data_IF_976104364781
#
_entry.id   IF_976104364781
#
_cell.length_a   1.000
_cell.length_b   1.000
_cell.length_c   1.000
_cell.angle_alpha   90.00
_cell.angle_beta   90.00
_cell.angle_gamma   90.00
#
_symmetry.space_group_name_H-M   'P 1'
#
loop_
_entity.id
_entity.type
_entity.pdbx_description
1 polymer ?
#
# COMPACT_ATOMS: atom_id res chain seq x y z
N UNK A 1 -59.05 3.74 -32.25
CA UNK A 1 -58.76 2.17 -31.65
C UNK A 1 -57.55 2.67 -30.93
N UNK A 2 -56.41 2.27 -31.40
CA UNK A 2 -55.15 2.54 -31.29
C UNK A 2 -55.08 3.87 -30.00
N UNK A 3 -55.38 5.04 -30.29
CA UNK A 3 -55.38 5.78 -29.27
C UNK A 3 -55.82 5.50 -27.55
N UNK A 4 -57.54 4.71 -27.65
CA UNK A 4 -57.99 4.35 -26.36
C UNK A 4 -57.15 3.12 -25.97
N UNK A 5 -56.72 2.22 -26.42
CA UNK A 5 -55.46 1.07 -25.98
C UNK A 5 -54.74 2.02 -25.54
N UNK A 6 -53.77 3.59 -26.12
CA UNK A 6 -52.65 4.29 -25.32
C UNK A 6 -53.52 5.14 -24.07
N UNK A 7 -54.76 5.52 -24.00
CA UNK A 7 -55.17 5.80 -22.66
C UNK A 7 -55.46 4.77 -21.73
N UNK A 8 -55.77 3.64 -22.02
CA UNK A 8 -55.68 2.57 -21.34
C UNK A 8 -54.68 1.97 -20.40
N UNK A 9 -53.37 1.71 -21.66
CA UNK A 9 -52.21 1.11 -21.13
C UNK A 9 -51.47 2.63 -20.34
N UNK A 10 -51.56 3.78 -20.30
CA UNK A 10 -51.16 4.61 -19.34
C UNK A 10 -51.95 4.51 -18.24
N UNK A 11 -53.40 4.47 -17.61
CA UNK A 11 -54.18 4.24 -16.46
C UNK A 11 -53.53 3.18 -15.98
N UNK A 12 -53.15 1.92 -16.94
CA UNK A 12 -52.80 0.87 -16.13
C UNK A 12 -51.32 1.27 -15.75
N UNK A 13 -50.19 1.96 -16.36
CA UNK A 13 -49.02 2.18 -16.46
C UNK A 13 -49.16 3.38 -14.75
N UNK A 14 -49.85 3.99 -14.67
CA UNK A 14 -50.21 4.87 -12.89
C UNK A 14 -50.47 4.16 -12.38
N UNK A 15 -51.60 3.01 -12.16
CA UNK A 15 -51.95 2.48 -11.02
C UNK A 15 -50.46 1.28 -10.78
N UNK A 16 -49.50 0.87 -11.61
CA UNK A 16 -48.55 0.79 -11.25
C UNK A 16 -47.60 1.25 -10.94
N UNK A 17 -47.19 2.58 -10.98
CA UNK A 17 -46.44 3.53 -10.45
C UNK A 17 -47.18 3.83 -9.13
N UNK A 18 -47.96 4.19 -8.51
CA UNK A 18 -48.64 3.98 -7.40
C UNK A 18 -48.49 3.12 -6.26
N UNK A 19 -48.82 1.61 -6.77
CA UNK A 19 -48.46 0.52 -6.08
C UNK A 19 -46.91 0.36 -6.12
N UNK A 20 -46.23 0.75 -7.04
CA UNK A 20 -44.51 1.49 -6.07
C UNK A 20 -44.55 2.02 -5.25
N UNK A 21 -44.88 3.29 -5.38
CA UNK A 21 -44.80 4.29 -4.32
C UNK A 21 -45.58 4.01 -3.15
N UNK A 22 -46.66 3.24 -3.26
CA UNK A 22 -47.11 2.79 -2.08
C UNK A 22 -45.91 1.76 -0.86
N UNK A 23 -45.29 1.18 -1.66
CA UNK A 23 -44.53 -0.01 -1.27
C UNK A 23 -43.18 1.06 -0.64
N UNK A 24 -42.53 2.51 -1.38
CA UNK A 24 -41.36 2.40 -0.86
C UNK A 24 -41.20 3.96 0.67
N UNK A 25 -39.98 3.56 1.19
CA UNK A 25 -40.14 4.22 2.37
C UNK A 25 -39.50 6.08 1.72
N UNK A 26 -40.18 7.18 2.59
CA UNK A 26 -40.19 8.57 2.63
C UNK A 26 -39.11 8.96 2.29
N UNK A 27 -37.73 8.34 2.24
CA UNK A 27 -36.43 8.80 2.01
C UNK A 27 -36.43 8.43 0.49
N UNK A 28 -36.08 7.60 0.14
CA UNK A 28 -36.56 6.84 -0.93
C UNK A 28 -37.35 7.80 -2.43
N UNK A 29 -38.72 7.80 -1.57
CA UNK A 29 -39.59 9.40 -2.81
C UNK A 29 -38.92 10.49 -2.62
N UNK A 30 -38.04 11.33 -2.09
CA UNK A 30 -37.53 12.21 -1.91
C UNK A 30 -36.32 12.06 -3.08
N UNK A 31 -35.16 10.97 -2.88
CA UNK A 31 -34.91 10.95 -3.95
C UNK A 31 -35.08 10.55 -5.24
N UNK A 32 -35.96 9.86 -5.35
CA UNK A 32 -36.73 9.58 -6.80
C UNK A 32 -37.20 10.81 -7.05
N UNK A 33 -37.82 11.77 -6.53
CA UNK A 33 -38.44 13.01 -6.56
C UNK A 33 -37.22 13.68 -7.12
N UNK A 34 -36.01 14.38 -6.57
CA UNK A 34 -34.93 15.13 -6.87
C UNK A 34 -34.40 14.52 -8.30
N UNK A 35 -34.67 13.09 -8.92
CA UNK A 35 -34.51 12.98 -9.93
C UNK A 35 -35.51 13.16 -11.09
N UNK A 36 -37.08 13.41 -10.71
CA UNK A 36 -38.02 13.33 -11.55
C UNK A 36 -38.91 14.62 -11.47
N UNK A 37 -38.29 15.23 -10.71
CA UNK A 37 -38.78 16.80 -10.36
C UNK A 37 -38.22 18.15 -10.79
N UNK A 38 -37.71 17.60 -12.24
CA UNK A 38 -37.18 19.25 -12.91
C UNK A 38 -37.86 18.56 -13.86
N UNK A 39 -38.85 20.44 -14.52
CA UNK A 39 -38.97 20.05 -15.88
C UNK A 39 -38.30 19.69 -17.04
N UNK A 40 -37.43 18.91 -17.28
CA UNK A 40 -36.20 18.42 -17.84
C UNK A 40 -37.12 17.44 -18.95
N UNK A 41 -37.14 17.37 -19.73
CA UNK A 41 -38.17 16.27 -20.79
C UNK A 41 -36.39 15.97 -21.05
N UNK A 42 -35.29 16.12 -20.53
CA UNK A 42 -34.27 14.96 -20.92
C UNK A 42 -33.86 14.00 -19.62
N UNK A 43 -33.65 12.44 -20.06
CA UNK A 43 -33.05 11.90 -18.73
C UNK A 43 -31.61 11.91 -18.93
N UNK A 44 -31.23 12.39 -17.84
CA UNK A 44 -29.41 12.46 -18.30
C UNK A 44 -28.45 11.61 -17.50
N UNK A 45 -27.91 10.62 -17.93
CA UNK A 45 -27.14 9.48 -17.80
C UNK A 45 -26.43 9.21 -16.40
N UNK A 46 -26.28 8.39 -15.65
CA UNK A 46 -25.85 8.28 -14.00
C UNK A 46 -25.56 6.97 -14.12
N UNK A 47 -24.42 6.70 -13.26
CA UNK A 47 -24.00 5.47 -12.86
C UNK A 47 -25.05 4.57 -12.18
N UNK A 48 -26.76 5.10 -12.00
CA UNK A 48 -27.62 4.19 -11.89
C UNK A 48 -28.54 3.76 -12.76
N UNK A 49 -28.02 4.05 -14.38
CA UNK A 49 -28.00 3.08 -15.51
C UNK A 49 -27.37 1.84 -15.78
N UNK A 50 -25.69 2.19 -15.12
CA UNK A 50 -25.40 0.99 -15.34
C UNK A 50 -25.05 -0.14 -14.04
N UNK A 51 -25.92 0.71 -13.08
CA UNK A 51 -26.04 -0.09 -11.41
C UNK A 51 -27.47 0.06 -10.83
N UNK A 52 -28.37 -0.49 -11.50
CA UNK A 52 -29.86 0.09 -11.54
C UNK A 52 -29.96 -0.18 -10.04
N UNK A 53 -29.76 -1.29 -9.53
CA UNK A 53 -29.83 -1.48 -8.05
C UNK A 53 -29.36 -1.53 -6.79
N UNK A 54 -28.65 -0.22 -7.16
CA UNK A 54 -28.04 0.95 -6.35
C UNK A 54 -29.24 1.76 -5.70
N UNK A 55 -29.98 1.72 -6.49
CA UNK A 55 -31.46 2.84 -6.18
C UNK A 55 -32.50 1.83 -5.23
N UNK A 56 -32.08 0.73 -4.82
CA UNK A 56 -32.72 -0.32 -3.72
C UNK A 56 -32.77 0.21 -2.43
N UNK A 57 -31.67 0.47 -1.97
CA UNK A 57 -31.25 0.80 -0.85
C UNK A 57 -30.22 2.00 -0.74
N UNK A 58 -30.87 3.03 0.09
CA UNK A 58 -29.62 4.08 0.16
C UNK A 58 -28.54 4.05 0.81
N UNK A 59 -27.98 2.54 1.81
CA UNK A 59 -26.87 2.48 1.88
C UNK A 59 -25.73 1.58 0.88
N UNK A 60 -26.34 1.40 -0.22
CA UNK A 60 -25.65 1.34 -1.25
C UNK A 60 -24.40 1.69 -1.75
N UNK A 61 -24.53 2.76 -1.37
CA UNK A 61 -23.31 3.86 -1.60
C UNK A 61 -22.45 4.44 -0.45
N UNK A 62 -22.99 3.68 0.21
CA UNK A 62 -22.24 4.15 2.05
C UNK A 62 -21.22 3.72 2.11
N UNK A 63 -20.16 4.03 2.72
CA UNK A 63 -19.03 2.81 3.10
C UNK A 63 -19.98 1.76 4.46
N UNK A 64 -19.40 0.55 4.40
CA UNK A 64 -19.96 -0.57 5.60
C UNK A 64 -18.74 -0.16 7.11
N UNK A 65 -18.10 0.02 6.56
CA UNK A 65 -16.97 0.68 7.69
C UNK A 65 -16.32 1.78 6.82
N UNK A 66 -16.08 2.98 7.80
CA UNK A 66 -15.59 4.16 7.55
C UNK A 66 -14.84 4.47 8.79
N UNK A 67 -13.69 4.28 8.84
CA UNK A 67 -12.61 4.88 9.96
C UNK A 67 -11.69 6.02 9.07
N UNK A 68 -11.68 7.26 10.01
CA UNK A 68 -10.79 8.29 9.50
C UNK A 68 -11.48 9.82 9.99
N UNK A 69 -10.88 10.57 9.21
CA UNK A 69 -11.00 12.04 10.03
C UNK A 69 -11.94 13.09 8.87
N UNK A 70 -12.00 12.13 7.49
CA UNK A 70 -12.13 13.02 6.05
C UNK A 70 -11.96 13.97 5.58
N UNK A 71 -10.16 13.88 5.60
CA UNK A 71 -8.94 14.88 4.97
C UNK A 71 -9.61 15.18 3.92
N UNK A 72 -9.53 16.39 3.46
CA UNK A 72 -9.55 16.70 1.84
C UNK A 72 -8.48 18.07 1.79
N UNK A 73 -8.46 18.74 0.36
CA UNK A 73 -7.87 19.81 0.10
C UNK A 73 -6.25 18.97 -0.10
N UNK A 74 -5.58 18.02 0.25
CA UNK A 74 -4.31 17.39 -0.23
C UNK A 74 -4.01 17.35 -1.75
N UNK A 75 -2.36 17.22 -2.02
CA UNK A 75 -2.22 17.28 -3.20
C UNK A 75 -2.02 16.06 -3.70
N UNK A 76 -2.26 14.25 -3.33
CA UNK A 76 -2.04 13.40 -3.81
C UNK A 76 -2.95 12.72 -2.66
N UNK A 77 -4.10 11.43 -3.19
CA UNK A 77 -4.55 10.82 -2.31
C UNK A 77 -4.23 9.35 -2.78
N UNK A 78 -4.09 8.79 -2.11
CA UNK A 78 -3.54 7.23 -2.37
C UNK A 78 -4.85 6.15 -2.25
N UNK A 79 -5.11 5.70 -2.87
CA UNK A 79 -5.79 4.19 -2.76
C UNK A 79 -5.45 2.92 -3.01
N UNK A 80 -5.63 2.16 -2.09
CA UNK A 80 -5.30 0.70 -1.42
C UNK A 80 -5.83 0.03 -1.00
N UNK A 81 -6.39 -0.77 -2.43
CA UNK A 81 -7.54 -1.75 -2.19
C UNK A 81 -6.87 -2.91 -1.48
N UNK A 82 -7.62 -3.80 -0.96
CA UNK A 82 -7.07 -5.05 -0.20
C UNK A 82 -8.36 -5.97 -0.13
N UNK A 83 -7.83 -7.30 -0.27
CA UNK A 83 -8.93 -8.32 -0.12
C UNK A 83 -8.02 -9.64 0.54
N UNK A 84 -9.24 -10.33 1.02
CA UNK A 84 -9.00 -11.42 1.97
C UNK A 84 -8.14 -12.57 1.52
N UNK A 85 -7.16 -12.81 1.93
CA UNK A 85 -6.26 -13.62 1.42
C UNK A 85 -5.75 -14.89 2.80
N UNK A 86 -5.81 -16.10 2.20
CA UNK A 86 -5.29 -17.59 3.18
C UNK A 86 -4.86 -17.17 4.12
N UNK A 87 -3.59 -16.83 3.29
CA UNK A 87 -2.07 -17.52 3.56
C UNK A 87 -1.23 -16.08 4.73
N UNK A 88 -1.35 -14.90 4.14
CA UNK A 88 -0.65 -13.87 4.44
C UNK A 88 -1.46 -12.34 3.71
N UNK A 89 -1.46 -11.21 4.57
CA UNK A 89 -1.77 -10.03 4.65
C UNK A 89 -0.29 -9.33 4.15
N UNK A 90 -0.43 -8.52 3.14
CA UNK A 90 0.76 -7.38 2.48
C UNK A 90 0.06 -6.31 3.26
N UNK A 91 -0.97 -5.98 3.32
CA UNK A 91 -1.62 -4.89 3.97
C UNK A 91 -0.64 -3.43 5.02
N UNK A 92 -0.09 -4.09 5.97
CA UNK A 92 0.23 -3.43 7.21
C UNK A 92 2.06 -3.37 6.45
N UNK A 93 2.61 -3.84 5.84
CA UNK A 93 3.61 -3.60 5.28
C UNK A 93 3.44 -3.24 4.24
N UNK A 94 3.24 -2.56 3.30
CA UNK A 94 2.55 -1.76 2.54
C UNK A 94 2.46 -0.57 2.66
N UNK A 95 1.21 -0.47 3.75
CA UNK A 95 1.50 0.73 4.58
C UNK A 95 2.23 1.78 5.44
N UNK A 96 3.47 0.23 6.05
CA UNK A 96 4.35 0.72 6.89
C UNK A 96 5.40 1.10 5.57
N UNK A 97 5.28 0.88 4.35
CA UNK A 97 6.98 1.36 3.55
C UNK A 97 6.06 2.72 2.76
N UNK A 98 4.79 3.00 2.81
CA UNK A 98 4.11 4.02 2.33
C UNK A 98 4.18 5.12 3.08
N UNK A 99 4.36 5.17 4.20
CA UNK A 99 3.91 6.02 5.62
C UNK A 99 5.51 6.31 6.15
N UNK A 100 6.43 5.35 5.73
CA UNK A 100 7.51 5.56 7.13
C UNK A 100 8.68 6.48 5.78
N UNK A 101 8.44 6.36 3.99
CA UNK A 101 8.94 7.36 3.38
C UNK A 101 8.40 8.76 3.13
N UNK A 102 7.18 9.18 3.89
CA UNK A 102 6.79 10.47 4.03
C UNK A 102 7.09 11.47 4.96
N UNK A 103 7.84 12.65 4.72
CA UNK A 103 7.95 13.70 5.43
C UNK A 103 7.13 14.14 6.16
N UNK A 104 6.90 14.96 7.42
CA UNK A 104 6.04 15.53 7.93
C UNK A 104 5.42 16.61 7.34
N UNK A 105 6.02 17.42 6.51
CA UNK A 105 5.03 17.97 5.12
C UNK A 105 4.37 17.04 4.53
N UNK A 106 4.52 16.28 3.77
CA UNK A 106 4.31 15.62 2.65
C UNK A 106 3.10 14.16 3.49
N UNK A 107 3.07 14.05 4.71
CA UNK A 107 2.04 13.71 5.59
C UNK A 107 0.81 14.80 6.05
N UNK A 108 1.25 15.92 6.09
CA UNK A 108 -0.11 16.44 5.75
C UNK A 108 -0.70 16.73 4.46
N UNK A 109 -0.13 17.17 3.53
CA UNK A 109 -0.06 17.05 1.81
C UNK A 109 -0.60 15.67 1.51
N UNK A 110 -1.43 14.52 2.20
CA UNK A 110 -1.48 13.09 1.62
C UNK A 110 -2.81 12.57 2.37
N UNK A 111 -3.51 11.80 1.82
CA UNK A 111 -4.37 10.65 2.19
C UNK A 111 -4.26 9.59 1.77
N UNK A 112 -3.88 8.64 2.57
CA UNK A 112 -4.31 7.09 2.08
C UNK A 112 -5.88 6.74 2.34
N UNK A 113 -6.18 6.20 1.25
CA UNK A 113 -7.53 5.88 1.86
C UNK A 113 -7.48 3.89 1.35
N UNK A 114 -7.49 3.10 2.20
CA UNK A 114 -7.77 1.47 2.27
C UNK A 114 -8.81 1.11 2.35
N UNK A 115 -9.13 0.66 1.25
CA UNK A 115 -10.23 0.19 0.78
C UNK A 115 -10.73 -1.45 0.97
N UNK A 116 -10.79 -2.19 2.55
CA UNK A 116 -11.15 -3.40 2.48
C UNK A 116 -12.22 -3.97 1.61
N UNK A 117 -12.00 -4.49 0.41
CA UNK A 117 -13.12 -5.39 -0.62
C UNK A 117 -13.74 -6.30 -0.55
N UNK A 118 -14.54 -6.41 0.67
CA UNK A 118 -14.82 -7.56 1.73
C UNK A 118 -15.99 -6.87 2.28
N UNK A 119 -17.51 -7.83 1.67
CA UNK A 119 -18.69 -7.19 1.93
C UNK A 119 -19.11 -8.25 3.46
N UNK A 120 -18.04 -8.87 4.21
CA UNK A 120 -18.36 -8.78 5.50
C UNK A 120 -17.99 -8.01 6.62
N UNK A 121 -18.51 -7.19 6.90
CA UNK A 121 -18.55 -6.21 7.89
C UNK A 121 -18.05 -6.89 8.97
N UNK A 122 -17.63 -8.08 10.16
CA UNK A 122 -17.29 -8.40 11.16
C UNK A 122 -15.56 -8.50 10.48
N UNK A 123 -15.41 -9.27 9.56
CA UNK A 123 -14.00 -9.02 8.75
C UNK A 123 -13.50 -7.83 8.63
N UNK A 124 -14.11 -7.15 7.70
CA UNK A 124 -13.85 -5.62 7.47
C UNK A 124 -13.77 -4.86 9.27
N UNK A 125 -14.01 -4.71 10.05
CA UNK A 125 -14.03 -4.07 11.62
C UNK A 125 -12.69 -4.54 11.34
N UNK A 126 -12.70 -6.28 11.36
CA UNK A 126 -11.53 -6.84 12.44
C UNK A 126 -10.22 -6.65 11.87
N UNK A 127 -10.30 -6.19 10.24
CA UNK A 127 -8.95 -5.80 9.69
C UNK A 127 -8.36 -4.51 9.70
N UNK A 128 -9.55 -3.45 10.34
CA UNK A 128 -9.46 -2.26 10.31
C UNK A 128 -8.96 -1.79 11.60
N UNK A 129 -9.42 -2.79 13.07
CA UNK A 129 -9.19 -2.61 14.45
C UNK A 129 -7.75 -3.32 14.30
N UNK A 130 -7.56 -4.19 13.54
CA UNK A 130 -6.01 -4.69 13.86
C UNK A 130 -4.85 -4.15 13.01
N UNK A 131 -5.48 -2.79 12.36
CA UNK A 131 -4.63 -1.84 11.44
C UNK A 131 -3.43 -1.23 13.05
N UNK A 132 -2.08 -1.45 12.71
CA UNK A 132 -1.41 -0.56 14.16
C UNK A 132 -1.30 0.82 13.28
N UNK A 133 -2.35 1.91 13.09
CA UNK A 133 -1.92 3.04 12.55
C UNK A 133 -2.67 4.43 13.35
N UNK A 134 -3.15 4.03 14.60
CA UNK A 134 -3.76 5.01 15.50
C UNK A 134 -3.58 6.62 15.38
N UNK A 135 -2.56 6.89 15.40
CA UNK A 135 -1.64 8.30 14.99
C UNK A 135 -1.98 8.66 13.65
N UNK A 136 -2.01 7.85 12.70
CA UNK A 136 -1.77 7.92 11.13
C UNK A 136 -3.55 8.34 10.89
N UNK A 137 -4.67 7.21 11.77
CA UNK A 137 -5.89 7.47 11.60
C UNK A 137 -6.37 8.54 11.99
N UNK A 138 -5.85 9.31 13.31
CA UNK A 138 -6.59 10.16 13.79
C UNK A 138 -5.47 11.60 13.60
N UNK A 139 -4.56 11.45 12.84
CA UNK A 139 -4.39 13.00 12.13
C UNK A 139 -4.99 13.02 10.88
N UNK A 140 -5.76 11.78 10.12
CA UNK A 140 -6.47 11.97 8.62
C UNK A 140 -5.39 11.74 7.99
N UNK A 141 -4.15 11.10 7.94
CA UNK A 141 -3.49 10.47 6.91
C UNK A 141 -3.91 9.21 6.60
N UNK A 142 -4.63 8.30 7.09
CA UNK A 142 -5.05 7.49 6.85
C UNK A 142 -6.72 6.91 7.17
N UNK A 143 -7.33 6.45 5.88
CA UNK A 143 -8.68 6.38 6.13
C UNK A 143 -9.03 5.15 5.75
N UNK A 144 -9.75 4.08 6.47
CA UNK A 144 -9.96 2.69 6.62
C UNK A 144 -11.49 3.01 5.84
N UNK A 145 -11.66 2.31 4.28
CA UNK A 145 -13.26 1.91 4.55
C UNK A 145 -13.71 1.01 3.61
N UNK A 146 -14.67 0.13 3.57
CA UNK A 146 -15.43 -0.95 3.13
C UNK A 146 -16.68 -1.24 2.37
N UNK A 147 -17.36 -1.36 1.28
CA UNK A 147 -18.09 -1.28 0.78
C UNK A 147 -19.30 -1.75 1.46
N UNK A 148 -20.55 -1.43 0.69
CA UNK A 148 -21.41 -2.10 1.34
C UNK A 148 -21.83 -3.38 0.58
N UNK A 149 -22.59 -4.36 1.34
CA UNK A 149 -22.72 -5.56 0.26
C UNK A 149 -23.60 -5.43 -0.71
N UNK A 150 -24.93 -3.95 -0.31
CA UNK A 150 -25.72 -3.40 -1.50
C UNK A 150 -24.54 -2.82 -2.43
N UNK A 151 -23.56 -2.71 -2.73
CA UNK A 151 -22.87 -1.71 -3.94
C UNK A 151 -23.03 -3.07 -4.47
N UNK A 152 -23.01 -4.42 -4.41
CA UNK A 152 -22.22 -5.53 -5.69
C UNK A 152 -23.75 -5.23 -6.01
N UNK A 153 -23.80 -5.74 -7.54
CA UNK A 153 -25.12 -6.57 -7.86
C UNK A 153 -25.03 -7.91 -7.76
N UNK A 154 -25.98 -8.36 -8.32
CA UNK A 154 -25.81 -10.16 -8.51
C UNK A 154 -24.79 -10.74 -9.27
N UNK A 155 -23.68 -11.15 -9.19
CA UNK A 155 -22.82 -11.64 -9.90
C UNK A 155 -23.22 -13.04 -10.49
N UNK A 156 -24.55 -13.84 -9.93
CA UNK A 156 -24.91 -15.13 -10.68
C UNK A 156 -24.86 -15.43 -11.87
N UNK A 157 -25.39 -14.07 -12.41
CA UNK A 157 -25.93 -13.84 -13.98
C UNK A 157 -24.90 -13.75 -15.28
N UNK A 158 -22.97 -13.50 -14.54
CA UNK A 158 -22.02 -13.37 -15.41
C UNK A 158 -21.78 -14.15 -16.27
N UNK A 159 -21.59 -14.20 -17.46
CA UNK A 159 -21.25 -14.94 -18.70
C UNK A 159 -20.10 -15.29 -18.61
N UNK A 160 -19.65 -16.32 -19.20
CA UNK A 160 -18.13 -16.90 -19.06
C UNK A 160 -17.52 -16.24 -20.41
N UNK A 161 -16.39 -16.04 -20.31
CA UNK A 161 -15.78 -14.57 -21.54
C UNK A 161 -14.18 -15.14 -21.35
N UNK A 162 -13.71 -14.73 -22.84
CA UNK A 162 -12.30 -15.30 -22.96
C UNK A 162 -12.05 -16.31 -22.70
N UNK A 163 -12.75 -17.19 -22.26
CA UNK A 163 -12.28 -18.78 -21.85
C UNK A 163 -12.08 -18.33 -20.77
N UNK A 164 -12.30 -17.78 -20.05
CA UNK A 164 -12.55 -17.47 -18.27
C UNK A 164 -13.94 -18.51 -17.63
N UNK A 165 -13.02 -19.34 -16.57
CA UNK A 165 -14.31 -19.69 -15.91
C UNK A 165 -14.94 -18.95 -14.99
N UNK A 166 -16.40 -19.01 -15.34
CA UNK A 166 -17.29 -18.16 -14.01
C UNK A 166 -16.58 -17.36 -12.78
N UNK A 167 -15.45 -18.21 -11.96
CA UNK A 167 -15.06 -17.35 -10.58
C UNK A 167 -13.91 -16.29 -11.14
N UNK A 168 -13.11 -16.42 -12.33
CA UNK A 168 -12.49 -15.75 -13.07
C UNK A 168 -12.95 -14.53 -13.60
N UNK A 169 -14.39 -14.43 -13.99
CA UNK A 169 -15.23 -13.45 -14.41
C UNK A 169 -15.82 -12.67 -13.26
N UNK A 170 -15.97 -13.15 -12.69
CA UNK A 170 -16.30 -12.72 -11.20
C UNK A 170 -15.43 -11.79 -10.27
N UNK A 171 -14.42 -12.52 -10.26
CA UNK A 171 -13.24 -12.09 -9.76
C UNK A 171 -12.82 -10.57 -10.15
N UNK A 172 -12.71 -10.37 -11.73
CA UNK A 172 -12.12 -9.69 -12.64
C UNK A 172 -13.74 -8.37 -12.67
N UNK A 173 -14.66 -9.04 -12.68
CA UNK A 173 -15.87 -8.08 -12.83
C UNK A 173 -15.97 -6.75 -11.51
N UNK A 174 -15.51 -8.16 -9.69
CA UNK A 174 -15.72 -7.19 -8.42
C UNK A 174 -14.33 -6.09 -8.89
N UNK A 175 -13.41 -6.90 -9.08
CA UNK A 175 -12.11 -5.88 -8.96
C UNK A 175 -12.57 -4.05 -9.62
N UNK A 176 -13.13 -4.12 -11.21
CA UNK A 176 -13.64 -3.05 -11.64
C UNK A 176 -14.48 -2.24 -10.57
N UNK A 177 -15.62 -3.13 -9.94
CA UNK A 177 -16.12 -1.81 -9.00
C UNK A 177 -15.71 -1.89 -7.99
N UNK A 178 -14.96 -2.85 -7.16
CA UNK A 178 -13.84 -2.18 -6.15
C UNK A 178 -12.95 -0.65 -6.53
N UNK A 179 -12.35 -0.75 -7.56
CA UNK A 179 -11.62 0.57 -8.22
C UNK A 179 -12.63 1.72 -8.39
N UNK A 180 -13.73 1.50 -8.97
CA UNK A 180 -14.65 2.47 -8.88
C UNK A 180 -14.96 3.26 -7.81
N UNK A 181 -15.77 1.89 -6.65
CA UNK A 181 -16.01 2.52 -5.35
C UNK A 181 -15.05 3.25 -4.59
N UNK A 182 -13.64 2.95 -4.97
CA UNK A 182 -12.64 3.86 -4.73
C UNK A 182 -12.26 5.21 -5.13
N UNK A 183 -12.64 5.40 -6.43
CA UNK A 183 -11.87 6.15 -7.13
C UNK A 183 -13.70 7.20 -7.21
N UNK A 184 -14.66 6.93 -6.75
CA UNK A 184 -15.86 7.91 -6.38
C UNK A 184 -15.51 8.28 -5.40
N UNK A 185 -14.88 7.69 -4.03
CA UNK A 185 -14.56 7.93 -2.33
C UNK A 185 -13.30 8.89 -2.75
N UNK A 186 -12.21 8.68 -3.06
CA UNK A 186 -11.64 9.65 -3.68
C UNK A 186 -11.61 10.82 -3.97
N UNK A 187 -12.21 11.11 -5.42
CA UNK A 187 -12.48 12.31 -5.79
C UNK A 187 -12.72 13.59 -5.12
N UNK A 188 -13.04 13.52 -3.93
CA UNK A 188 -13.13 14.97 -3.49
C UNK A 188 -12.25 15.45 -2.58
N UNK A 189 -10.94 14.80 -2.49
CA UNK A 189 -10.31 14.79 -1.36
C UNK A 189 -8.73 15.31 -1.67
N UNK A 190 -8.37 15.30 -2.99
CA UNK A 190 -7.04 16.25 -3.42
C UNK A 190 -7.08 16.05 -4.77
N UNK A 191 -5.97 17.03 -4.79
CA UNK A 191 -5.92 16.97 -6.81
C UNK A 191 -5.88 15.67 -7.60
N UNK A 192 -4.80 14.94 -6.79
CA UNK A 192 -4.65 13.92 -7.88
C UNK A 192 -4.99 12.51 -7.20
N UNK A 193 -5.40 11.78 -7.83
CA UNK A 193 -5.17 10.01 -7.40
C UNK A 193 -4.40 9.44 -8.04
N UNK A 194 -3.63 8.33 -7.13
CA UNK A 194 -3.01 7.45 -7.44
C UNK A 194 -3.67 6.32 -6.87
N UNK A 195 -4.00 5.07 -7.83
CA UNK A 195 -4.31 3.87 -7.76
C UNK A 195 -2.96 2.84 -7.35
N UNK A 196 -2.85 2.16 -5.75
CA UNK A 196 -1.99 1.44 -5.72
C UNK A 196 -2.52 0.18 -5.41
N UNK A 197 -1.97 -1.01 -4.84
CA UNK A 197 -2.42 -2.51 -4.41
C UNK A 197 -1.36 -2.40 -3.09
N UNK A 198 -2.26 -3.85 -2.02
CA UNK A 198 -2.01 -3.73 -0.99
C UNK A 198 -0.61 -4.78 -0.77
N UNK A 199 0.32 -4.74 -1.77
CA UNK A 199 1.36 -5.71 -1.85
C UNK A 199 2.47 -5.26 -2.47
N UNK A 200 2.54 -3.92 -2.30
CA UNK A 200 3.94 -2.95 -2.51
C UNK A 200 4.92 -2.42 -1.87
N UNK A 201 5.96 -1.99 -2.29
CA UNK A 201 7.16 -1.15 -1.20
C UNK A 201 7.22 0.15 -2.36
N UNK A 202 7.00 1.16 -1.57
CA UNK A 202 7.46 2.33 -2.57
C UNK A 202 9.16 2.47 -2.18
N UNK A 203 9.40 3.22 -2.86
CA UNK A 203 10.78 3.94 -2.96
C UNK A 203 11.09 5.37 -1.58
N UNK A 204 11.74 5.85 -1.60
CA UNK A 204 12.20 6.84 -0.97
C UNK A 204 11.76 8.25 -1.85
N UNK A 205 11.38 9.04 -1.04
CA UNK A 205 10.71 10.36 -2.12
C UNK A 205 9.52 10.49 -3.36
N UNK A 206 9.17 9.03 -2.87
CA UNK A 206 8.26 8.88 -3.68
C UNK A 206 7.06 9.58 -4.09
N UNK A 207 6.89 10.20 -2.86
CA UNK A 207 5.72 11.36 -2.64
C UNK A 207 6.11 12.78 -3.92
N UNK A 208 6.99 13.02 -2.91
CA UNK A 208 7.91 14.56 -3.74
C UNK A 208 7.96 14.19 -5.43
N UNK A 209 8.84 13.12 -5.57
CA UNK A 209 9.04 12.47 -7.19
C UNK A 209 7.51 12.64 -8.39
N UNK A 210 6.24 11.87 -7.68
CA UNK A 210 5.19 12.24 -8.37
C UNK A 210 4.14 13.39 -8.17
N UNK A 211 4.40 14.07 -7.41
CA UNK A 211 3.77 15.17 -7.09
C UNK A 211 4.74 16.31 -8.26
N UNK A 212 6.20 16.45 -8.25
CA UNK A 212 6.85 16.82 -9.13
C UNK A 212 7.00 16.43 -10.81
N UNK A 213 6.83 15.35 -10.96
CA UNK A 213 6.85 15.06 -12.10
C UNK A 213 4.83 15.32 -12.87
N UNK A 214 4.14 15.50 -11.69
CA UNK A 214 3.10 15.79 -12.49
C UNK A 214 2.50 17.51 -12.92
N UNK A 215 3.48 18.18 -11.75
CA UNK A 215 3.61 19.64 -12.00
C UNK A 215 4.64 20.26 -12.95
N UNK A 216 5.59 19.34 -13.82
CA UNK A 216 6.48 19.25 -14.50
C UNK A 216 6.05 18.94 -16.27
N UNK A 217 4.72 18.56 -16.05
CA UNK A 217 3.73 17.77 -17.25
C UNK A 217 3.97 19.09 -18.65
N UNK A 218 4.97 19.02 -19.53
CA UNK A 218 4.35 20.06 -20.20
C UNK A 218 3.07 20.36 -21.26
N UNK A 219 1.98 19.60 -20.49
CA UNK A 219 0.63 19.79 -21.30
C UNK A 219 -0.11 19.39 -20.15
N UNK A 220 -1.65 19.59 -19.99
CA UNK A 220 -2.50 19.38 -19.37
C UNK A 220 -3.12 18.40 -20.09
N UNK A 221 -3.05 17.93 -21.15
CA UNK A 221 -4.04 16.80 -21.74
C UNK A 221 -3.14 15.04 -21.38
N UNK A 222 -2.75 15.27 -20.55
CA UNK A 222 -2.31 14.08 -19.79
C UNK A 222 -3.64 12.83 -19.02
N UNK A 223 -3.35 12.04 -19.73
CA UNK A 223 -4.40 11.34 -18.86
C UNK A 223 -4.01 10.45 -17.58
N UNK A 224 -2.68 9.50 -17.76
CA UNK A 224 -2.39 8.99 -16.77
C UNK A 224 -0.88 9.13 -16.49
N UNK A 225 -0.35 9.31 -15.08
CA UNK A 225 1.40 9.22 -15.52
C UNK A 225 1.57 7.79 -14.75
N UNK A 226 2.37 7.11 -14.72
CA UNK A 226 2.64 5.82 -14.51
C UNK A 226 3.92 6.05 -14.19
N UNK A 227 3.96 5.46 -12.53
CA UNK A 227 5.19 4.90 -11.09
C UNK A 227 4.95 3.32 -11.56
N UNK A 228 4.95 2.36 -12.14
CA UNK A 228 5.50 1.19 -12.18
C UNK A 228 4.46 0.52 -13.30
N UNK A 229 5.14 -0.14 -13.82
CA UNK A 229 4.64 -1.04 -15.18
C UNK A 229 3.82 -1.52 -14.88
N UNK A 230 3.56 -2.56 -13.69
CA UNK A 230 3.10 -3.40 -13.34
C UNK A 230 1.67 -3.63 -13.17
N UNK A 231 0.61 -3.59 -14.04
CA UNK A 231 -0.70 -3.72 -13.80
C UNK A 231 -1.35 -2.47 -13.63
N UNK A 232 -2.57 -1.78 -12.60
CA UNK A 232 -2.57 -0.49 -12.18
C UNK A 232 -2.24 -0.59 -11.50
N UNK A 233 -1.18 -0.70 -10.95
CA UNK A 233 0.02 -0.15 -9.30
C UNK A 233 0.40 0.88 -10.04
N UNK A 234 0.47 2.55 -9.47
CA UNK A 234 1.15 3.29 -9.86
C UNK A 234 0.91 3.96 -10.63
N UNK A 235 -0.84 4.36 -11.00
CA UNK A 235 -1.67 5.11 -11.56
C UNK A 235 -1.82 6.03 -11.27
N UNK A 236 -1.65 7.22 -12.17
CA UNK A 236 -1.95 8.70 -11.22
C UNK A 236 -2.95 8.98 -12.34
N UNK A 237 -4.43 9.94 -11.64
CA UNK A 237 -5.22 10.40 -12.42
C UNK A 237 -5.03 12.01 -11.88
N UNK A 238 -6.02 13.09 -12.76
CA UNK A 238 -6.41 14.21 -12.05
C UNK A 238 -7.56 13.53 -11.40
N UNK A 239 -8.29 13.84 -10.36
CA UNK A 239 -9.35 13.70 -9.57
C UNK A 239 -10.48 14.80 -10.30
N UNK A 240 -10.39 15.62 -10.68
CA UNK A 240 -11.58 16.18 -11.57
C UNK A 240 -11.76 14.67 -12.73
N UNK A 241 -10.83 14.27 -13.47
CA UNK A 241 -11.25 13.22 -14.57
C UNK A 241 -11.55 11.61 -13.61
N UNK A 242 -11.56 11.69 -12.56
CA UNK A 242 -12.17 10.36 -12.13
C UNK A 242 -13.51 10.53 -12.51
N UNK A 243 -14.22 10.90 -12.70
CA UNK A 243 -15.97 10.60 -13.12
C UNK A 243 -16.31 10.22 -13.99
N UNK A 244 -15.00 10.09 -15.44
CA UNK A 244 -15.41 10.03 -16.98
C UNK A 244 -14.76 8.76 -17.06
N UNK A 245 -13.87 8.43 -16.10
CA UNK A 245 -13.45 7.30 -15.80
C UNK A 245 -13.59 5.86 -15.10
N UNK A 246 -14.89 6.75 -14.27
CA UNK A 246 -15.42 5.62 -13.52
C UNK A 246 -16.52 5.37 -13.96
N UNK A 247 -17.31 6.25 -14.76
CA UNK A 247 -18.28 6.09 -15.91
C UNK A 247 -18.02 5.26 -17.06
N UNK A 248 -16.83 5.03 -17.37
CA UNK A 248 -15.99 4.11 -18.44
C UNK A 248 -15.92 3.06 -18.34
N UNK A 249 -15.47 2.72 -17.09
CA UNK A 249 -15.80 1.70 -16.15
C UNK A 249 -16.64 0.73 -15.92
N UNK A 250 -17.64 1.39 -15.63
CA UNK A 250 -18.75 1.37 -15.03
C UNK A 250 -19.81 0.41 -16.20
N UNK A 251 -19.38 1.07 -17.41
CA UNK A 251 -20.46 0.82 -18.63
C UNK A 251 -19.88 -0.50 -19.09
N UNK A 252 -18.57 -0.83 -18.50
CA UNK A 252 -17.87 -2.29 -19.14
C UNK A 252 -17.65 -3.42 -17.99
N UNK A 253 -17.55 -2.74 -17.12
CA UNK A 253 -17.55 -3.71 -15.74
C UNK A 253 -17.18 -5.44 -15.83
N UNK A 254 -18.63 -5.67 -16.67
CA UNK A 254 -18.70 -7.09 -16.80
C UNK A 254 -17.64 -7.78 -18.01
N UNK A 255 -17.39 -6.54 -19.06
CA UNK A 255 -16.73 -7.11 -20.18
C UNK A 255 -15.62 -7.35 -20.25
N UNK A 256 -14.75 -6.11 -19.60
CA UNK A 256 -13.30 -6.74 -20.07
C UNK A 256 -12.35 -6.37 -18.38
N UNK A 257 -11.21 -6.65 -18.18
CA UNK A 257 -10.75 -6.65 -17.00
C UNK A 257 -10.22 -5.11 -16.74
N UNK A 258 -10.29 -4.59 -15.84
CA UNK A 258 -9.83 -3.12 -15.71
C UNK A 258 -8.54 -2.85 -16.58
N UNK A 259 -7.18 -3.49 -16.44
CA UNK A 259 -6.05 -2.94 -17.39
C UNK A 259 -6.60 -2.46 -18.93
N UNK A 260 -7.86 -3.25 -19.20
CA UNK A 260 -8.22 -3.33 -20.64
C UNK A 260 -8.91 -2.27 -20.79
N UNK A 261 -9.68 -2.45 -20.01
CA UNK A 261 -10.69 -0.92 -19.82
C UNK A 261 -9.95 0.24 -20.04
N UNK A 262 -8.60 0.30 -19.27
CA UNK A 262 -8.02 1.46 -18.76
C UNK A 262 -7.08 1.89 -20.75
N UNK A 263 -6.74 0.40 -21.44
CA UNK A 263 -6.17 0.60 -23.02
C UNK A 263 -7.11 1.01 -23.63
N UNK A 264 -8.41 1.01 -23.81
CA UNK A 264 -9.65 1.02 -24.42
C UNK A 264 -10.10 2.51 -24.33
N UNK A 265 -9.91 2.82 -23.04
CA UNK A 265 -10.00 4.26 -22.75
C UNK A 265 -9.10 5.82 -23.63
N UNK A 266 -8.17 5.45 -23.70
CA UNK A 266 -7.28 5.83 -24.36
C UNK A 266 -7.41 5.56 -25.92
N UNK A 267 -7.54 4.39 -26.10
CA UNK A 267 -7.65 3.95 -28.02
C UNK A 267 -8.79 4.71 -28.29
N UNK A 268 -10.03 4.94 -27.35
CA UNK A 268 -11.50 5.38 -28.14
C UNK A 268 -10.93 7.06 -28.09
N UNK A 269 -10.11 7.69 -27.60
CA UNK A 269 -9.73 8.90 -27.53
C UNK A 269 -9.06 9.94 -28.46
N UNK A 270 -7.77 8.77 -28.57
CA UNK A 270 -6.60 9.34 -29.82
C UNK A 270 -6.30 8.76 -31.06
N UNK A 271 -7.06 6.97 -31.09
CA UNK A 271 -6.49 6.04 -32.17
C UNK A 271 -7.28 6.29 -33.14
N UNK A 272 -6.84 6.66 -34.56
CA UNK A 272 -7.58 6.43 -35.53
C UNK A 272 -7.78 5.21 -36.19
N UNK A 273 -8.47 4.48 -36.49
CA UNK A 273 -9.08 3.57 -36.97
C UNK A 273 -8.64 2.85 -38.64
N UNK A 274 -7.90 4.15 -39.10
CA UNK A 274 -7.59 4.06 -40.32
C UNK A 274 -5.70 3.80 -40.25
N UNK A 275 -5.41 4.27 -39.29
CA UNK A 275 -3.91 4.52 -39.25
C UNK A 275 -3.16 2.86 -38.54
N UNK A 276 -2.24 2.79 -38.40
CA UNK A 276 -1.41 1.35 -37.93
C UNK A 276 -1.51 1.90 -36.60
N UNK A 277 -1.16 0.57 -35.62
CA UNK A 277 -0.99 0.28 -34.22
C UNK A 277 0.35 1.47 -33.88
N UNK A 278 1.22 1.53 -34.94
CA UNK A 278 2.12 2.55 -34.27
C UNK A 278 1.98 3.69 -34.27
N UNK A 279 0.95 4.27 -34.89
CA UNK A 279 0.66 5.74 -34.57
C UNK A 279 -0.48 5.32 -33.33
N UNK A 280 -1.14 4.37 -33.17
CA UNK A 280 -2.05 4.63 -32.04
C UNK A 280 -1.19 4.28 -30.58
N UNK A 281 -0.37 3.58 -30.81
CA UNK A 281 0.55 3.35 -29.89
C UNK A 281 1.69 5.14 -29.74
N UNK A 282 1.98 5.53 -30.07
CA UNK A 282 2.64 7.22 -30.38
C UNK A 282 1.65 8.26 -29.61
N UNK A 283 -0.10 8.04 -29.89
CA UNK A 283 -0.91 8.71 -29.54
C UNK A 283 -1.02 8.26 -27.72
N UNK A 284 -1.50 7.20 -27.71
CA UNK A 284 -1.48 6.48 -26.75
C UNK A 284 -0.25 7.18 -25.39
N UNK A 285 1.13 7.21 -25.98
CA UNK A 285 2.18 7.08 -25.34
C UNK A 285 1.70 8.76 -24.94
N UNK A 286 1.51 10.06 -25.13
CA UNK A 286 1.07 11.13 -24.83
C UNK A 286 0.29 11.27 -23.87
N UNK A 287 -1.20 10.64 -23.61
CA UNK A 287 -1.68 10.27 -22.91
C UNK A 287 -1.37 9.58 -21.57
N UNK A 288 -0.48 8.47 -21.87
CA UNK A 288 -0.10 8.15 -20.84
C UNK A 288 1.81 8.09 -20.76
N UNK A 289 2.23 9.05 -20.01
CA UNK A 289 3.55 8.97 -19.74
C UNK A 289 4.18 8.43 -18.48
N UNK A 290 5.04 7.72 -18.57
CA UNK A 290 5.63 7.09 -17.73
C UNK A 290 6.99 7.19 -16.99
N UNK A 291 7.32 7.60 -16.21
CA UNK A 291 8.42 8.04 -14.96
C UNK A 291 9.40 6.94 -14.92
N UNK A 292 10.34 6.98 -15.05
CA UNK A 292 11.32 6.13 -14.44
C UNK A 292 12.57 6.59 -13.58
N UNK A 293 12.94 6.04 -12.82
CA UNK A 293 12.91 4.45 -12.87
C UNK A 293 11.47 4.27 -11.61
N UNK A 294 10.91 3.36 -11.87
CA UNK A 294 9.39 3.03 -11.10
C UNK A 294 9.81 3.57 -9.50
N UNK A 295 8.95 3.84 -9.14
CA UNK A 295 8.89 3.89 -7.66
C UNK A 295 8.02 3.03 -6.62
N UNK A 296 7.20 2.19 -7.32
CA UNK A 296 6.37 0.52 -6.42
C UNK A 296 7.12 -0.36 -7.51
N UNK A 297 7.38 -1.19 -6.13
CA UNK A 297 7.67 -2.57 -6.39
C UNK A 297 6.48 -3.72 -6.06
N UNK A 298 6.43 -4.25 -7.07
CA UNK A 298 4.84 -5.67 -5.95
C UNK A 298 6.03 -6.58 -5.76
N UNK A 299 5.07 -6.77 -4.09
CA UNK A 299 6.31 -8.25 -3.16
C UNK A 299 5.57 -8.81 -2.97
N UNK A 300 3.93 -8.93 -3.25
CA UNK A 300 3.18 -10.03 -2.81
C UNK A 300 3.83 -11.40 -3.98
N UNK A 301 3.53 -12.38 -3.30
CA UNK A 301 3.79 -14.15 -3.66
C UNK A 301 2.99 -14.60 -4.23
N UNK A 302 2.16 -13.95 -3.37
CA UNK A 302 0.10 -15.07 -3.25
C UNK A 302 -0.59 -13.98 -3.90
N UNK A 303 -1.15 -14.03 -5.20
CA UNK A 303 -2.00 -13.65 -5.66
C UNK A 303 -3.39 -13.65 -4.90
N UNK A 304 -4.49 -12.19 -5.43
CA UNK A 304 -5.53 -12.03 -4.51
C UNK A 304 -6.14 -12.96 -5.54
N UNK A 305 -6.04 -13.58 -6.89
CA UNK A 305 -6.80 -14.69 -7.50
C UNK A 305 -6.62 -16.32 -7.04
N UNK A 306 -7.11 -16.62 -6.07
CA UNK A 306 -7.03 -18.27 -5.07
C UNK A 306 -6.02 -19.17 -6.21
N UNK A 307 -5.08 -19.28 -5.58
CA UNK A 307 -4.00 -20.75 -6.45
C UNK A 307 -3.37 -19.88 -7.55
N UNK A 308 -2.53 -18.44 -7.98
CA UNK A 308 -1.92 -18.01 -8.57
C UNK A 308 -0.92 -17.68 -7.58
N UNK A 309 0.48 -18.02 -8.06
CA UNK A 309 1.62 -17.05 -7.60
C UNK A 309 2.24 -16.28 -8.34
N UNK A 310 2.66 -15.25 -7.62
CA UNK A 310 3.32 -13.77 -8.61
C UNK A 310 4.53 -13.62 -8.60
N UNK A 311 5.17 -13.82 -9.81
CA UNK A 311 6.91 -13.37 -9.14
C UNK A 311 7.55 -12.50 -10.02
N UNK A 312 6.02 -11.63 -10.66
CA UNK A 312 6.23 -10.58 -11.62
C UNK A 312 7.50 -9.32 -10.80
N UNK A 313 8.67 -9.24 -11.60
CA UNK A 313 9.11 -7.76 -10.50
C UNK A 313 9.41 -6.71 -11.87
N UNK A 314 9.28 -5.26 -11.46
CA UNK A 314 9.37 -4.31 -12.16
C UNK A 314 10.73 -3.88 -13.20
N UNK A 315 10.88 -4.49 -14.13
CA UNK A 315 12.36 -3.93 -15.06
C UNK A 315 12.73 -3.03 -15.08
N UNK A 316 11.73 -1.53 -14.38
CA UNK A 316 12.29 -0.50 -14.67
C UNK A 316 12.70 -0.04 -13.07
N UNK A 317 12.45 -0.65 -12.21
CA UNK A 317 12.86 -0.68 -10.49
C UNK A 317 13.94 -0.56 -10.60
N UNK A 318 14.73 -1.13 -10.97
CA UNK A 318 16.27 -1.41 -11.20
C UNK A 318 16.41 -2.44 -10.14
N UNK A 319 18.14 -2.89 -9.32
CA UNK A 319 18.11 -3.52 -8.63
C UNK A 319 18.35 -2.51 -6.84
N UNK A 320 17.47 -3.26 -6.35
CA UNK A 320 17.15 -2.05 -5.39
C UNK A 320 18.50 -2.83 -4.26
N UNK A 321 18.91 -1.88 -3.32
CA UNK A 321 19.69 -1.29 -2.94
C UNK A 321 19.15 -2.44 -1.16
N UNK A 322 19.50 -3.68 -1.25
CA UNK A 322 19.75 -4.64 -0.16
C UNK A 322 20.26 -4.36 0.86
N UNK A 323 21.07 -3.14 1.25
CA UNK A 323 21.64 -3.00 2.20
C UNK A 323 21.89 -1.57 2.13
N UNK A 324 22.31 -1.01 3.40
CA UNK A 324 23.32 0.63 3.32
C UNK A 324 24.19 0.72 4.46
N UNK A 325 25.66 0.98 3.35
CA UNK A 325 26.78 0.92 3.68
C UNK A 325 27.11 2.47 4.32
N UNK A 326 27.95 2.14 5.35
CA UNK A 326 28.24 3.14 6.68
C UNK A 326 30.02 3.00 6.87
N UNK A 327 30.61 4.17 7.27
CA UNK A 327 32.37 4.23 7.41
C UNK A 327 32.19 4.03 8.47
N UNK A 328 31.95 2.53 9.41
CA UNK A 328 32.13 1.82 10.75
C UNK A 328 33.39 1.66 10.83
N UNK A 329 33.90 2.31 12.51
CA UNK A 329 35.00 1.91 13.11
C UNK A 329 35.96 0.62 12.85
N UNK A 330 36.86 0.34 12.61
CA UNK A 330 37.61 -0.71 12.28
C UNK A 330 37.38 -1.71 13.77
N UNK A 331 36.99 -2.46 13.33
CA UNK A 331 36.75 -3.56 13.85
C UNK A 331 36.96 -5.09 13.16
N UNK A 332 37.19 -6.30 14.07
CA UNK A 332 37.28 -7.75 13.97
C UNK A 332 35.21 -7.91 14.22
N UNK A 333 34.70 -8.46 13.35
CA UNK A 333 33.20 -8.83 13.51
C UNK A 333 33.56 -10.54 13.49
N UNK A 334 32.71 -11.04 14.44
CA UNK A 334 32.51 -12.37 14.30
C UNK A 334 31.32 -12.68 14.81
N UNK A 335 30.27 -13.85 14.43
CA UNK A 335 28.98 -14.34 14.34
C UNK A 335 29.37 -15.92 14.84
N UNK A 336 28.39 -16.07 15.98
CA UNK A 336 28.01 -17.75 16.36
C UNK A 336 26.80 -18.45 14.79
N UNK A 337 26.16 -17.18 13.93
CA UNK A 337 24.91 -17.77 13.06
C UNK A 337 26.22 -18.32 11.84
N UNK A 338 25.44 -19.43 11.45
CA UNK A 338 25.42 -19.63 10.06
C UNK A 338 25.34 -18.80 8.83
N UNK A 339 26.19 -18.36 8.28
CA UNK A 339 26.20 -17.89 7.51
C UNK A 339 25.58 -18.64 6.15
N UNK A 340 24.12 -17.78 4.78
CA UNK A 340 23.75 -17.89 3.79
C UNK A 340 25.23 -17.89 3.06
N UNK A 341 25.00 -18.91 1.71
CA UNK A 341 25.86 -18.06 0.49
C UNK A 341 27.23 -17.05 1.08
N UNK A 342 27.60 -16.19 0.17
CA UNK A 342 28.59 -15.24 0.48
C UNK A 342 27.93 -13.85 0.63
N UNK A 343 26.62 -13.75 1.86
CA UNK A 343 26.18 -12.87 2.32
C UNK A 343 27.03 -12.97 4.05
N UNK A 344 28.32 -12.45 3.83
CA UNK A 344 28.91 -12.81 5.51
C UNK A 344 28.72 -11.24 6.16
N UNK A 345 29.15 -11.51 7.30
CA UNK A 345 28.82 -10.44 8.43
C UNK A 345 30.29 -9.48 7.87
N UNK A 346 31.39 -9.28 7.47
CA UNK A 346 31.99 -8.80 7.32
C UNK A 346 31.76 -7.57 6.09
N UNK A 347 31.13 -8.41 4.91
CA UNK A 347 30.60 -7.41 3.91
C UNK A 347 29.72 -6.43 4.66
N UNK A 348 28.88 -6.96 5.76
CA UNK A 348 27.89 -6.02 6.05
C UNK A 348 28.22 -4.51 6.85
N UNK A 349 29.62 -5.24 7.48
CA UNK A 349 30.15 -4.04 8.74
C UNK A 349 31.15 -2.98 7.97
N UNK A 350 31.57 -3.98 6.40
CA UNK A 350 32.09 -2.54 5.01
C UNK A 350 31.32 -1.83 4.73
N UNK A 351 29.85 -2.07 4.52
CA UNK A 351 29.03 -1.56 3.69
C UNK A 351 28.97 -2.59 2.29
N UNK A 352 29.56 -3.31 2.12
CA UNK A 352 29.99 -3.84 0.45
C UNK A 352 28.44 -4.49 0.41
N UNK A 353 27.88 -5.11 1.37
CA UNK A 353 26.93 -6.23 1.28
C UNK A 353 25.53 -6.64 2.33
N UNK A 354 24.78 -7.32 2.56
CA UNK A 354 24.24 -7.53 3.50
C UNK A 354 25.12 -8.93 4.31
N UNK A 355 24.01 -8.92 5.68
CA UNK A 355 24.60 -10.56 6.45
C UNK A 355 23.27 -11.41 6.09
N UNK A 356 23.17 -12.21 5.78
CA UNK A 356 22.44 -12.95 5.85
C UNK A 356 22.64 -14.79 6.56
N UNK A 357 22.00 -14.99 7.37
CA UNK A 357 21.98 -16.17 7.80
C UNK A 357 20.92 -16.96 8.32
N UNK A 358 20.68 -17.96 8.52
CA UNK A 358 20.19 -19.28 8.93
C UNK A 358 19.08 -18.73 10.14
N UNK A 359 18.22 -19.57 10.51
CA UNK A 359 17.49 -19.13 11.63
C UNK A 359 18.54 -19.01 12.93
N UNK A 360 18.43 -18.09 13.79
CA UNK A 360 19.23 -17.94 15.07
C UNK A 360 18.44 -18.54 16.17
N UNK A 361 19.26 -19.05 17.18
CA UNK A 361 18.45 -19.75 18.45
C UNK A 361 18.81 -18.94 19.37
N UNK A 362 18.49 -19.57 20.70
CA UNK A 362 18.47 -18.43 21.85
C UNK A 362 20.47 -18.69 22.12
N UNK A 363 21.16 -17.69 22.62
CA UNK A 363 22.32 -17.91 22.53
C UNK A 363 23.07 -17.48 21.59
N UNK A 364 22.73 -17.35 20.36
CA UNK A 364 23.48 -16.78 19.00
C UNK A 364 23.83 -15.46 19.58
N UNK A 365 24.90 -14.79 18.71
CA UNK A 365 25.33 -13.55 19.20
C UNK A 365 26.39 -12.78 17.59
N UNK A 366 26.08 -11.65 17.49
CA UNK A 366 26.86 -10.86 16.76
C UNK A 366 28.03 -10.07 16.84
N UNK A 367 29.12 -10.07 17.11
CA UNK A 367 30.11 -9.16 18.29
C UNK A 367 31.06 -8.75 17.41
N UNK A 368 31.20 -7.28 17.46
CA UNK A 368 31.89 -6.48 16.93
C UNK A 368 32.86 -5.54 17.95
N UNK A 369 34.74 -6.23 17.89
CA UNK A 369 35.27 -6.09 18.70
C UNK A 369 36.35 -5.03 17.73
N UNK A 370 36.21 -3.65 18.31
CA UNK A 370 37.25 -2.61 18.10
C UNK A 370 38.53 -3.35 17.94
N UNK A 371 39.47 -2.70 17.30
CA UNK A 371 40.59 -2.58 17.77
C UNK A 371 41.25 -1.85 18.54
N UNK A 372 40.89 -0.86 18.36
CA UNK A 372 41.10 0.22 19.54
C UNK A 372 39.77 0.61 20.13
N UNK A 373 39.97 0.79 21.37
CA UNK A 373 39.03 1.26 22.28
C UNK A 373 38.31 2.41 21.35
N UNK A 374 36.69 2.22 21.33
CA UNK A 374 36.21 3.93 20.55
C UNK A 374 34.95 4.15 21.47
N UNK A 375 34.92 5.51 21.63
CA UNK A 375 33.68 6.23 22.21
C UNK A 375 32.53 6.61 21.07
N UNK A 376 31.59 5.85 21.48
CA UNK A 376 30.31 5.52 20.43
C UNK A 376 29.34 6.50 21.09
N UNK A 377 29.22 7.62 20.06
CA UNK A 377 27.41 8.09 20.43
C UNK A 377 26.38 7.71 19.73
N UNK A 378 26.34 7.04 18.82
CA UNK A 378 24.86 6.25 18.42
C UNK A 378 24.96 5.42 18.05
N UNK A 379 24.40 4.14 17.66
CA UNK A 379 23.87 3.48 16.68
C UNK A 379 22.88 2.62 16.23
N UNK A 380 22.84 2.55 15.36
CA UNK A 380 21.75 2.11 14.45
C UNK A 380 22.01 0.97 13.78
N UNK A 381 20.85 0.05 13.73
CA UNK A 381 20.79 -1.63 12.81
C UNK A 381 19.79 -1.74 12.38
N UNK A 382 19.72 -2.31 11.38
CA UNK A 382 18.48 -2.44 10.63
C UNK A 382 18.63 -3.84 9.86
N UNK A 383 17.52 -4.76 10.73
CA UNK A 383 17.09 -6.41 10.00
C UNK A 383 16.33 -6.54 8.96
N UNK A 384 16.24 -7.28 8.16
CA UNK A 384 15.35 -7.29 7.09
C UNK A 384 15.66 -6.51 5.55
N UNK A 385 15.41 -6.95 4.56
CA UNK A 385 15.47 -6.13 3.73
C UNK A 385 14.14 -6.01 2.59
N UNK A 386 14.26 -5.80 1.62
CA UNK A 386 12.89 -5.14 0.84
C UNK A 386 12.73 -6.64 -0.24
N UNK A 387 13.54 -7.46 -0.26
CA UNK A 387 13.02 -8.69 -0.94
C UNK A 387 12.87 -9.62 0.19
N UNK A 388 13.48 -9.44 1.16
CA UNK A 388 13.07 -10.57 2.66
C UNK A 388 13.23 -9.51 3.60
N UNK A 389 11.36 -8.86 3.64
CA UNK A 389 11.03 -8.21 4.41
C UNK A 389 10.72 -9.23 5.92
N UNK A 390 10.44 -10.14 5.93
CA UNK A 390 10.48 -10.99 7.00
C UNK A 390 11.18 -11.41 7.83
N UNK A 391 13.00 -11.61 7.38
CA UNK A 391 14.32 -12.21 7.44
C UNK A 391 14.94 -10.51 8.75
N UNK A 392 14.33 -11.00 9.54
CA UNK A 392 14.50 -10.07 10.65
C UNK A 392 14.83 -10.43 12.49
N UNK A 393 15.58 -9.95 12.91
CA UNK A 393 15.96 -10.35 14.06
C UNK A 393 14.96 -10.19 15.01
N UNK A 394 14.30 -10.92 15.86
CA UNK A 394 13.48 -10.85 16.41
C UNK A 394 13.82 -10.95 18.18
N UNK A 395 13.57 -10.73 19.60
CA UNK A 395 13.98 -10.66 20.63
C UNK A 395 15.47 -10.36 20.85
N UNK A 396 16.16 -9.63 19.85
CA UNK A 396 17.27 -9.32 20.05
C UNK A 396 17.72 -8.17 20.96
N UNK A 397 18.37 -8.39 21.31
CA UNK A 397 19.35 -6.86 22.61
C UNK A 397 20.50 -6.48 22.00
N UNK A 398 20.64 -5.11 22.51
CA UNK A 398 22.18 -4.67 21.84
C UNK A 398 22.90 -4.61 23.20
N UNK A 399 23.82 -5.37 22.94
CA UNK A 399 24.76 -4.76 24.40
C UNK A 399 26.20 -4.00 24.00
N UNK A 400 26.92 -3.76 24.89
CA UNK A 400 28.36 -2.78 24.67
C UNK A 400 29.37 -3.70 26.41
N UNK A 401 30.11 -3.62 25.23
CA UNK A 401 31.59 -3.90 26.74
C UNK A 401 32.36 -2.60 26.63
N UNK A 402 32.27 -1.99 28.12
CA UNK A 402 33.48 -0.45 28.25
C UNK A 402 35.04 -1.48 28.32
N UNK A 403 36.01 -0.54 27.38
CA UNK A 403 36.98 -0.64 27.85
C UNK A 403 37.96 -0.77 29.49
N UNK A 404 37.53 0.00 30.50
CA UNK A 404 37.73 0.24 31.39
C UNK A 404 36.93 -0.52 32.84
N UNK A 405 35.71 -1.37 32.29
CA UNK A 405 35.30 -2.30 33.35
C UNK A 405 35.63 -3.36 34.45
N UNK A 406 37.06 -3.65 34.20
CA UNK A 406 37.81 -4.49 35.26
C UNK A 406 38.47 -3.30 35.98
N UNK A 407 38.79 -2.20 36.33
CA UNK A 407 39.66 -1.36 36.79
C UNK A 407 39.54 -1.02 38.06
N UNK A 408 38.05 -0.53 38.65
CA UNK A 408 37.83 -0.43 40.01
C UNK A 408 36.58 -1.06 40.53
N UNK A 409 35.90 -1.56 41.32
CA UNK A 409 34.79 -1.61 42.27
C UNK A 409 33.31 -0.64 41.78
N UNK A 410 32.91 -0.20 40.43
CA UNK A 410 32.49 1.07 40.40
C UNK A 410 31.02 0.21 40.24
N UNK A 411 29.66 -0.06 41.47
CA UNK A 411 28.37 0.04 41.30
C UNK A 411 27.66 1.10 40.74
N UNK A 412 28.05 1.62 39.75
CA UNK A 412 27.85 3.01 39.39
C UNK A 412 26.93 3.29 37.69
N UNK A 413 26.20 2.13 37.48
CA UNK A 413 24.87 1.77 36.56
C UNK A 413 23.55 1.25 36.65
N UNK A 414 22.74 1.30 37.98
CA UNK A 414 21.82 0.63 38.49
C UNK A 414 20.40 0.76 37.27
N UNK A 415 21.20 1.86 36.40
CA UNK A 415 19.40 1.84 34.82
C UNK A 415 19.96 0.62 34.27
N UNK A 416 21.27 0.28 34.17
CA UNK A 416 21.34 -0.86 33.00
C UNK A 416 22.30 -2.18 33.60
N UNK A 417 21.38 -3.45 32.86
CA UNK A 417 21.16 -4.75 32.81
C UNK A 417 22.78 -5.12 32.67
N UNK A 418 23.61 -5.28 33.50
CA UNK A 418 24.99 -6.23 33.15
C UNK A 418 24.84 -7.23 33.12
N UNK A 419 25.53 -8.45 32.15
CA UNK A 419 25.09 -9.54 31.91
C UNK A 419 26.67 -10.11 32.40
N UNK A 420 26.77 -11.68 33.15
CA UNK A 420 27.59 -12.05 33.82
C UNK A 420 29.19 -12.11 33.32
N UNK A 421 29.15 -12.22 32.22
CA UNK A 421 30.33 -11.64 30.91
C UNK A 421 30.68 -10.16 30.58
N UNK A 422 30.31 -9.62 31.20
CA UNK A 422 30.64 -8.05 31.64
C UNK A 422 29.73 -6.71 30.39
N UNK A 423 29.10 -7.39 29.41
CA UNK A 423 28.46 -6.59 28.86
C UNK A 423 27.33 -6.09 29.41
N UNK A 424 26.96 -4.70 29.17
CA UNK A 424 25.48 -3.96 29.34
C UNK A 424 25.05 -3.69 28.50
N UNK A 425 23.57 -3.97 28.77
CA UNK A 425 22.48 -3.85 28.07
C UNK A 425 22.15 -2.55 27.65
N UNK A 426 21.76 -2.22 26.52
CA UNK A 426 21.27 -1.05 26.02
C UNK A 426 20.65 -0.16 25.21
N UNK A 427 20.31 -1.19 24.70
CA UNK A 427 18.87 -1.46 23.64
C UNK A 427 18.31 -2.67 23.22
N UNK A 428 17.21 -2.88 22.40
CA UNK A 428 16.62 -3.89 21.44
C UNK A 428 16.42 -3.84 20.55
N UNK A 429 16.21 -4.50 20.23
CA UNK A 429 15.18 -4.85 18.50
C UNK A 429 13.88 -4.67 18.56
N UNK A 430 13.28 -3.75 17.63
CA UNK A 430 11.99 -3.47 17.85
C UNK A 430 11.25 -3.40 16.28
N UNK A 431 10.47 -4.51 15.89
CA UNK A 431 10.09 -4.73 14.13
C UNK A 431 11.60 -4.57 13.05
N UNK A 432 12.85 -5.58 13.50
CA UNK A 432 13.66 -5.47 12.62
C UNK A 432 15.02 -4.14 12.97
N UNK A 433 14.60 -2.84 13.76
CA UNK A 433 15.43 -1.90 13.95
C UNK A 433 15.63 -1.79 15.16
N UNK A 434 17.36 -1.41 15.62
CA UNK A 434 17.36 -1.21 16.85
C UNK A 434 18.47 0.22 16.30
N UNK A 435 17.91 1.34 17.56
CA UNK A 435 18.77 2.30 17.64
C UNK A 435 18.16 3.07 18.63
N UNK A 436 19.54 4.09 19.08
CA UNK A 436 19.73 4.56 20.15
C UNK A 436 21.27 5.03 20.71
N UNK A 437 21.14 6.24 21.82
CA UNK A 437 22.45 6.93 21.75
C UNK A 437 23.34 6.10 23.31
N UNK A 438 24.17 6.35 22.99
CA UNK A 438 25.75 5.20 24.24
C UNK A 438 25.35 6.26 25.26
N UNK A 439 25.57 5.74 26.13
CA UNK A 439 25.33 6.85 27.47
C UNK A 439 27.15 7.11 27.91
N UNK A 440 27.65 8.55 27.01
CA UNK A 440 28.79 9.01 27.69
C UNK A 440 29.46 8.16 29.10
N UNK A 441 28.97 7.92 30.09
CA UNK A 441 29.73 7.65 30.96
C UNK A 441 29.90 6.20 31.15
N UNK A 442 29.28 5.77 29.98
CA UNK A 442 30.40 3.94 29.67
C UNK A 442 32.24 4.13 29.10
N UNK A 443 32.35 5.31 29.07
CA UNK A 443 33.79 5.81 28.36
C UNK A 443 33.65 5.47 26.57
N UNK A 444 35.33 4.60 26.28
CA UNK A 444 35.73 4.22 25.28
C UNK A 444 35.17 2.49 25.89
N UNK A 445 34.24 2.31 24.50
CA UNK A 445 34.02 0.49 24.15
C UNK A 445 35.37 -0.10 23.45
N UNK A 446 35.57 -1.51 24.35
CA UNK A 446 35.97 -2.64 23.76
C UNK A 446 35.13 -3.28 22.50
N UNK A 447 34.32 -3.32 22.46
CA UNK A 447 33.24 -3.92 21.68
C UNK A 447 31.57 -3.64 21.88
N UNK A 448 30.94 -4.14 20.78
CA UNK A 448 29.21 -4.31 20.38
C UNK A 448 29.14 -5.35 20.24
N UNK A 449 27.49 -6.09 20.83
CA UNK A 449 27.25 -6.80 20.57
C UNK A 449 25.72 -7.11 20.52
N UNK A 450 25.11 -7.93 18.96
CA UNK A 450 23.73 -8.24 19.12
C UNK A 450 23.50 -9.52 19.91
N UNK A 451 22.54 -9.53 20.94
CA UNK A 451 22.52 -11.08 21.53
C UNK A 451 21.08 -11.57 21.21
N UNK A 452 20.74 -12.53 20.83
CA UNK A 452 19.75 -13.44 20.44
C UNK A 452 19.26 -13.99 21.63
N UNK A 453 17.87 -13.55 22.61
CA UNK A 453 17.46 -14.06 23.70
C UNK A 453 16.85 -15.38 23.48
N UNK A 454 15.79 -15.49 22.58
CA UNK A 454 14.92 -16.31 22.37
C UNK A 454 14.89 -17.11 20.66
N UNK A 455 14.93 -18.22 20.36
CA UNK A 455 14.98 -18.96 19.48
C UNK A 455 13.88 -17.81 18.16
N UNK A 456 13.95 -17.51 17.20
CA UNK A 456 13.61 -16.79 15.82
C UNK A 456 13.45 -17.74 15.33
N UNK A 457 11.39 -17.46 14.68
CA UNK A 457 10.94 -18.43 13.74
C UNK A 457 11.65 -18.38 11.94
N UNK A 458 12.68 -17.54 12.06
CA UNK A 458 12.42 -17.24 10.50
C UNK A 458 14.10 -16.90 10.18
N UNK A 459 14.71 -16.94 9.25
CA UNK A 459 16.29 -17.02 8.73
C UNK A 459 15.93 -14.95 9.25
N UNK A 460 17.77 -14.78 9.13
CA UNK A 460 18.01 -13.33 9.63
C UNK A 460 18.80 -12.44 8.60
N UNK A 461 18.51 -11.23 7.88
CA UNK A 461 19.38 -10.38 7.43
C UNK A 461 19.37 -9.49 8.35
N UNK A 462 20.53 -8.79 8.37
CA UNK A 462 21.52 -7.33 8.82
C UNK A 462 21.56 -6.42 7.51
N UNK A 463 20.80 -5.94 7.31
CA UNK A 463 21.04 -5.08 6.16
C UNK A 463 21.78 -3.37 6.12
N UNK A 464 21.31 -2.95 7.66
CA UNK A 464 22.18 -1.94 8.14
C UNK A 464 23.30 -2.09 9.20
N UNK A 465 24.70 -1.54 8.99
CA UNK A 465 25.33 -1.87 10.32
C UNK A 465 25.69 0.13 10.28
N UNK A 466 25.54 0.40 11.44
CA UNK A 466 25.60 2.10 11.67
C UNK A 466 25.89 2.52 12.97
N UNK A 467 27.38 2.65 13.17
CA UNK A 467 28.29 3.25 13.92
C UNK A 467 28.65 4.55 14.21
N UNK A 468 28.30 5.49 15.28
CA UNK A 468 28.80 6.84 14.91
C UNK A 468 29.77 7.11 15.86
N UNK A 469 31.56 7.45 15.59
CA UNK A 469 32.50 7.80 16.61
C UNK A 469 31.76 9.37 17.58
N UNK A 470 31.83 9.38 18.79
CA UNK A 470 32.17 10.62 19.65
C UNK A 470 33.26 11.28 19.09
N UNK A 471 33.00 12.86 18.43
CA UNK A 471 34.17 13.34 18.02
C UNK A 471 35.03 13.92 19.25
#
# INVERSE_FOLDING_TARGET
ENLKRSKELNLVLDEIKRAIAENLSEPTKLKLWNVTTSKNVLQLPSIFHHLPHLLAKESSLQPAVHVGQGRTGVSIVMGVPSVKREVHSYLTDTLSSLMTELSAAEKEDCVIVVFIAETDQQYANSVADNLKFPVEIQSGLLEVISPSVHFYPDFSRLKESFGDPKERVRWRTKQNLDYCFLMMYAQSKGTYYVQLEDDIVARPNYFTTMKNFALQQPSEEWMILEFSQLGFIGKMFKSVDLSLIVEFMLMFYKDKPIDWLLDHIMWVKVCNPEKDAKHCDRQKANLRIRFKPSLFQHVGTHSSLAGKIQKLKDKDFGKQTLHKGHANPLAEVTTSLKTYQHFTLEKAYLGEDFFWAFTPVAGDFIRIRFFTPVRIERYFFRSGNIEHPGDKLFNTTVEVLPFDALKEGREKTPKYHRTEDGFIRIGVFHNGIAEGEVDPTFGPLEALRLSVITDCPVWVILSEIFIKKAE
#
